data_IF_382389332485
#
_entry.id   IF_382389332485
#
_cell.length_a   1.000
_cell.length_b   1.000
_cell.length_c   1.000
_cell.angle_alpha   90.00
_cell.angle_beta   90.00
_cell.angle_gamma   90.00
#
_symmetry.space_group_name_H-M   'P 1'
#
loop_
_entity.id
_entity.type
_entity.pdbx_description
1 polymer ?
#
# COMPACT_ATOMS: atom_id res chain seq x y z
N UNK A 1 22.15 19.70 24.63
CA UNK A 1 22.14 18.23 24.97
C UNK A 1 23.68 17.93 23.95
N UNK A 2 23.98 16.97 24.71
CA UNK A 2 25.31 16.37 24.54
C UNK A 2 25.33 15.29 23.12
N UNK A 3 24.16 14.64 23.52
CA UNK A 3 23.99 13.74 22.49
C UNK A 3 22.85 13.75 21.56
N UNK A 4 23.21 12.50 20.99
CA UNK A 4 22.23 12.79 19.18
C UNK A 4 20.39 12.27 20.07
N UNK A 5 19.40 12.79 19.09
CA UNK A 5 18.44 12.44 19.35
C UNK A 5 17.67 12.34 18.09
N UNK A 6 17.80 10.98 17.45
CA UNK A 6 16.63 10.54 15.92
C UNK A 6 14.76 10.94 16.48
N UNK A 7 13.83 11.15 15.66
CA UNK A 7 13.01 11.20 15.48
C UNK A 7 12.30 10.98 14.55
N UNK A 8 11.85 10.30 14.65
CA UNK A 8 10.28 9.81 13.51
C UNK A 8 8.94 9.84 13.65
N UNK A 9 8.02 10.63 12.98
CA UNK A 9 7.21 10.53 13.44
C UNK A 9 6.01 10.57 12.43
N UNK A 10 4.54 10.25 12.20
CA UNK A 10 3.62 10.04 11.06
C UNK A 10 3.68 10.88 10.40
N UNK A 11 3.84 12.14 10.37
CA UNK A 11 3.68 13.07 9.49
C UNK A 11 4.64 13.01 8.48
N UNK A 12 5.60 12.66 9.16
CA UNK A 12 6.89 12.72 8.27
C UNK A 12 7.29 11.16 7.29
N UNK A 13 6.20 10.35 7.67
CA UNK A 13 6.21 9.21 6.50
C UNK A 13 5.07 9.44 5.57
N UNK A 14 6.03 9.10 4.21
CA UNK A 14 4.57 9.33 3.38
C UNK A 14 4.39 8.24 2.51
N UNK A 15 3.49 7.88 1.63
CA UNK A 15 3.39 6.83 1.12
C UNK A 15 2.67 7.43 -0.39
N UNK A 16 3.02 6.71 -1.50
CA UNK A 16 2.99 7.06 -2.74
C UNK A 16 2.85 5.87 -3.70
N UNK A 17 1.79 5.84 -4.42
CA UNK A 17 0.02 6.14 -4.37
C UNK A 17 -0.08 6.83 -3.26
N UNK A 18 -1.10 7.94 -2.69
CA UNK A 18 -2.19 7.45 -1.47
C UNK A 18 -3.38 6.28 -1.60
N UNK A 19 -3.90 5.76 -2.62
CA UNK A 19 -4.47 4.83 -2.64
C UNK A 19 -3.71 3.49 -4.10
N UNK A 20 -3.59 2.67 -2.89
CA UNK A 20 -2.87 1.53 -3.84
C UNK A 20 -3.70 0.28 -4.06
N UNK A 21 -3.39 -0.45 -5.19
CA UNK A 21 -4.27 -1.53 -5.10
C UNK A 21 -3.34 -2.63 -5.68
N UNK A 22 -4.11 -4.05 -5.53
CA UNK A 22 -2.82 -4.83 -6.35
C UNK A 22 -2.76 -4.62 -7.60
N UNK A 23 -3.10 -3.96 -8.64
CA UNK A 23 -3.01 -3.56 -9.90
C UNK A 23 -1.80 -2.50 -10.18
N UNK A 24 -1.16 -2.13 -8.99
CA UNK A 24 0.31 -1.65 -8.81
C UNK A 24 1.49 -2.56 -8.98
N UNK A 25 2.70 -2.18 -9.23
CA UNK A 25 3.60 -3.22 -9.59
C UNK A 25 4.24 -2.88 -7.80
N UNK A 26 4.33 -1.84 -7.24
CA UNK A 26 5.15 -1.10 -6.34
C UNK A 26 4.51 -0.10 -5.51
N UNK A 27 4.89 0.35 -4.36
CA UNK A 27 4.54 1.26 -4.06
C UNK A 27 6.17 2.02 -3.08
N UNK A 28 5.72 3.77 -3.21
CA UNK A 28 7.16 4.19 -2.32
C UNK A 28 6.82 4.41 -1.10
N UNK A 29 7.47 4.50 -0.09
CA UNK A 29 7.48 4.86 1.07
C UNK A 29 8.74 5.77 1.66
N UNK A 30 8.27 7.56 1.51
CA UNK A 30 9.89 8.16 1.72
C UNK A 30 9.17 8.74 3.52
N UNK A 31 10.78 8.19 4.36
CA UNK A 31 10.32 8.42 5.95
C UNK A 31 11.62 9.78 6.08
N UNK A 32 11.05 10.54 6.25
CA UNK A 32 11.32 11.58 6.61
C UNK A 32 12.09 11.27 8.44
N UNK A 33 13.32 11.72 8.65
CA UNK A 33 13.66 11.75 10.10
C UNK A 33 14.11 12.77 10.27
N UNK A 34 14.47 13.20 11.59
CA UNK A 34 15.45 14.54 12.25
C UNK A 34 16.35 14.05 13.14
N UNK A 35 17.25 14.93 13.50
CA UNK A 35 17.76 14.95 14.86
C UNK A 35 18.17 15.71 15.56
N UNK A 36 17.44 16.13 16.48
CA UNK A 36 16.80 17.32 17.23
C UNK A 36 18.34 17.21 18.70
N UNK A 37 19.20 16.66 18.38
CA UNK A 37 20.12 16.58 19.57
C UNK A 37 21.59 16.87 18.65
N UNK A 38 23.03 16.65 18.98
CA UNK A 38 24.22 16.89 18.67
C UNK A 38 24.45 16.25 17.47
N UNK A 39 24.67 16.78 16.74
CA UNK A 39 25.32 16.05 15.48
C UNK A 39 26.57 14.99 15.93
N UNK A 40 26.99 14.06 15.32
CA UNK A 40 27.35 13.08 15.66
C UNK A 40 28.41 12.48 14.70
N UNK A 41 29.53 12.14 14.06
CA UNK A 41 29.98 11.38 12.95
C UNK A 41 30.04 10.34 13.19
N UNK A 42 28.62 9.87 13.05
CA UNK A 42 28.89 7.93 13.48
C UNK A 42 27.75 7.77 12.45
N UNK A 43 28.24 6.29 11.94
CA UNK A 43 27.21 5.82 10.82
C UNK A 43 25.71 5.05 11.84
N UNK A 44 24.82 5.33 11.02
CA UNK A 44 23.20 4.64 11.66
C UNK A 44 23.19 3.82 10.90
N UNK A 45 22.11 2.63 11.55
CA UNK A 45 21.48 1.39 11.12
C UNK A 45 20.13 1.99 10.58
N UNK A 46 19.79 1.98 9.74
CA UNK A 46 17.60 1.94 9.50
C UNK A 46 17.75 0.30 9.10
N UNK A 47 16.46 -0.03 10.03
CA UNK A 47 15.87 -1.08 8.90
C UNK A 47 14.35 -0.76 9.26
N UNK A 48 14.04 -1.43 8.07
CA UNK A 48 12.51 -1.10 7.54
C UNK A 48 12.13 -2.71 7.75
N UNK A 49 10.97 -2.91 8.24
CA UNK A 49 10.47 -4.39 8.13
C UNK A 49 9.10 -4.42 8.19
N UNK A 50 8.44 -4.52 7.22
CA UNK A 50 7.00 -5.61 6.75
C UNK A 50 6.28 -6.06 7.61
N UNK A 51 4.87 -5.95 7.86
CA UNK A 51 4.20 -7.26 8.62
C UNK A 51 3.10 -7.41 7.42
N UNK A 52 3.12 -8.42 6.91
CA UNK A 52 1.83 -8.89 6.10
C UNK A 52 0.45 -8.46 6.49
N UNK A 53 -0.81 -8.82 5.76
CA UNK A 53 -1.77 -9.02 6.15
C UNK A 53 -2.10 -10.56 7.01
N UNK A 54 -1.25 -11.20 6.77
CA UNK A 54 -1.22 -12.87 7.10
C UNK A 54 -0.50 -12.99 8.71
N UNK A 55 0.18 -11.82 9.13
CA UNK A 55 0.43 -11.43 10.20
C UNK A 55 2.50 -11.89 10.26
N UNK A 56 2.45 -12.18 9.13
CA UNK A 56 4.17 -12.84 8.54
C UNK A 56 4.84 -11.46 8.70
N UNK A 57 6.23 -11.40 8.96
CA UNK A 57 7.09 -10.48 8.69
C UNK A 57 8.80 -10.91 8.20
N UNK A 58 8.69 -9.78 7.59
CA UNK A 58 10.05 -9.63 6.68
C UNK A 58 10.50 -7.92 6.93
N UNK A 59 11.90 -8.26 6.99
CA UNK A 59 12.62 -7.23 7.05
C UNK A 59 13.34 -6.83 5.75
N UNK A 60 12.87 -5.81 4.80
CA UNK A 60 12.36 -5.36 3.72
C UNK A 60 14.08 -4.67 2.93
N UNK A 61 14.27 -3.95 4.30
CA UNK A 61 15.39 -2.80 3.77
C UNK A 61 16.24 -3.38 5.08
N UNK A 62 17.64 -3.11 4.95
CA UNK A 62 18.34 -2.92 6.28
C UNK A 62 19.69 -2.14 5.73
N UNK A 63 20.06 -0.71 5.72
CA UNK A 63 20.65 0.18 4.99
C UNK A 63 21.86 0.93 5.94
N UNK A 64 23.01 1.07 6.45
CA UNK A 64 23.82 2.25 6.76
C UNK A 64 23.60 3.52 6.43
N UNK A 65 23.53 4.80 6.37
CA UNK A 65 23.12 5.13 6.49
C UNK A 65 24.42 6.56 7.01
N UNK A 66 25.34 7.55 6.47
CA UNK A 66 26.02 8.56 6.28
C UNK A 66 25.41 9.29 7.81
N UNK A 67 26.11 9.83 8.80
CA UNK A 67 25.79 10.57 10.24
C UNK A 67 24.61 11.63 9.54
N UNK A 68 23.64 11.86 10.00
CA UNK A 68 22.71 13.04 10.17
C UNK A 68 23.24 14.37 10.66
N UNK A 69 22.89 15.66 10.01
CA UNK A 69 23.27 16.65 11.15
C UNK A 69 22.24 17.38 11.51
N UNK A 70 21.28 17.21 10.72
CA UNK A 70 19.94 18.09 11.07
C UNK A 70 18.29 16.82 10.28
N UNK A 71 18.31 16.63 9.54
CA UNK A 71 17.40 16.09 8.72
C UNK A 71 17.91 15.03 7.81
N UNK A 72 17.71 14.21 7.47
CA UNK A 72 17.67 13.36 6.14
C UNK A 72 16.24 12.50 6.00
N UNK A 73 16.38 11.15 5.02
CA UNK A 73 15.20 10.76 4.34
C UNK A 73 15.73 9.10 4.16
N UNK A 74 14.67 8.06 4.03
CA UNK A 74 15.02 6.84 3.63
C UNK A 74 13.80 6.72 2.68
N UNK A 75 14.14 6.73 1.41
CA UNK A 75 13.35 5.77 0.13
C UNK A 75 13.39 4.47 0.05
N UNK A 76 12.27 3.91 0.14
CA UNK A 76 11.82 2.65 0.14
C UNK A 76 10.53 2.14 -0.68
N UNK A 77 11.17 1.44 -1.99
CA UNK A 77 10.48 0.96 -2.68
C UNK A 77 9.85 -0.56 -2.78
N UNK A 78 8.66 -0.77 -2.49
CA UNK A 78 8.50 -1.59 -2.16
C UNK A 78 7.25 -2.48 -3.13
N UNK A 79 7.83 -3.59 -3.51
CA UNK A 79 7.18 -4.67 -5.00
C UNK A 79 5.74 -5.03 -3.89
N UNK A 80 4.43 -5.02 -4.78
CA UNK A 80 3.65 -5.75 -4.94
C UNK A 80 3.17 -7.04 -5.40
N UNK A 81 2.64 -7.89 -4.41
CA UNK A 81 2.66 -9.39 -5.05
C UNK A 81 0.82 -9.29 -4.59
N UNK A 82 -0.08 -9.71 -5.77
CA UNK A 82 -1.41 -9.26 -5.26
C UNK A 82 -2.14 -10.50 -4.25
N UNK A 83 -1.72 -11.77 -4.43
CA UNK A 83 -1.73 -12.79 -3.65
C UNK A 83 -1.85 -12.68 -1.74
N UNK A 84 -0.59 -12.33 -1.83
CA UNK A 84 -0.12 -12.25 -0.50
C UNK A 84 -0.06 -10.92 0.59
N UNK A 85 -0.24 -9.61 -0.42
CA UNK A 85 -0.21 -8.36 0.03
C UNK A 85 -1.73 -7.89 0.11
N UNK A 86 -2.33 -8.14 -0.60
CA UNK A 86 -3.50 -7.72 -0.37
C UNK A 86 -4.05 -7.31 1.29
N UNK A 87 -4.61 -6.21 1.29
CA UNK A 87 -5.19 -6.09 2.67
C UNK A 87 -4.59 -5.13 3.26
N UNK A 88 -4.47 -4.99 5.08
CA UNK A 88 -3.80 -4.07 5.70
C UNK A 88 -2.36 -4.79 5.82
N UNK A 89 -0.91 -3.99 5.82
CA UNK A 89 0.16 -4.05 5.61
C UNK A 89 0.54 -3.21 6.91
N UNK A 90 1.79 -3.48 7.83
CA UNK A 90 2.12 -2.41 8.40
C UNK A 90 3.74 -2.48 7.97
N UNK A 91 3.99 -0.98 8.14
CA UNK A 91 6.01 -0.73 7.53
C UNK A 91 6.44 -0.22 9.03
N UNK A 92 7.21 -1.15 9.62
CA UNK A 92 7.50 -0.34 10.63
C UNK A 92 9.46 0.44 10.25
N UNK A 93 9.50 1.69 10.67
CA UNK A 93 10.88 1.89 10.16
C UNK A 93 11.16 2.31 11.54
N UNK A 94 12.70 1.53 11.60
CA UNK A 94 13.71 1.56 12.92
C UNK A 94 15.44 2.59 12.56
N UNK A 95 14.89 3.59 13.22
CA UNK A 95 16.22 4.14 13.11
C UNK A 95 17.32 3.62 14.26
N UNK A 96 18.45 3.68 13.74
CA UNK A 96 20.08 2.80 14.89
C UNK A 96 19.20 1.84 15.31
N UNK A 97 18.80 0.87 14.29
CA UNK A 97 18.68 -0.42 14.56
C UNK A 97 19.71 -1.09 15.36
N UNK A 98 20.63 -1.07 15.37
CA UNK A 98 21.82 -1.98 16.15
C UNK A 98 21.69 -1.38 17.74
N UNK A 99 21.10 -0.13 18.38
CA UNK A 99 21.51 0.67 19.65
C UNK A 99 22.64 0.97 19.35
N UNK A 100 23.62 1.57 18.83
CA UNK A 100 24.72 1.56 18.88
C UNK A 100 25.35 2.92 18.97
N UNK A 101 23.96 3.79 18.88
CA UNK A 101 24.20 5.82 19.14
C UNK A 101 23.80 5.42 20.46
N UNK A 102 24.40 6.30 21.07
CA UNK A 102 23.67 6.50 22.93
C UNK A 102 22.61 7.96 22.42
N UNK A 103 21.56 7.69 22.30
CA UNK A 103 20.88 9.54 22.39
C UNK A 103 20.21 9.67 23.61
N UNK A 104 19.29 10.35 23.52
CA UNK A 104 18.62 11.11 24.52
C UNK A 104 17.74 10.64 24.82
N UNK A 105 16.45 10.31 23.85
CA UNK A 105 15.61 9.32 23.82
C UNK A 105 15.28 8.18 23.03
N UNK A 106 15.38 7.25 23.75
CA UNK A 106 15.05 5.62 22.15
C UNK A 106 14.34 5.55 22.42
N UNK A 107 13.39 5.80 22.64
CA UNK A 107 11.87 5.78 21.86
C UNK A 107 11.05 5.89 20.85
N UNK A 108 11.65 7.30 20.52
CA UNK A 108 10.82 7.97 19.22
C UNK A 108 11.93 7.61 17.94
N UNK A 109 12.42 6.79 17.77
CA UNK A 109 13.14 5.86 16.72
C UNK A 109 12.41 5.39 16.05
N UNK A 110 11.68 5.16 16.30
CA UNK A 110 10.90 3.78 15.02
C UNK A 110 9.26 4.60 15.37
N UNK A 111 8.70 3.94 13.94
CA UNK A 111 7.40 4.43 13.42
C UNK A 111 6.73 3.00 12.99
N UNK A 112 5.77 2.85 13.00
CA UNK A 112 4.61 2.32 12.10
C UNK A 112 3.67 2.76 11.28
N UNK A 113 3.83 2.44 9.97
CA UNK A 113 2.70 3.22 9.08
C UNK A 113 1.71 2.25 8.85
N UNK A 114 0.68 1.99 8.91
CA UNK A 114 -0.08 1.39 7.87
C UNK A 114 -0.55 1.48 6.54
N UNK A 115 -0.42 0.35 6.04
CA UNK A 115 -0.67 0.63 4.23
C UNK A 115 -1.99 -0.62 4.02
N UNK A 116 -2.77 0.51 3.58
CA UNK A 116 -3.77 -0.41 3.18
C UNK A 116 -3.82 -0.97 1.55
N UNK A 117 -3.87 -2.20 1.03
CA UNK A 117 -3.88 -2.62 -0.57
C UNK A 117 -5.10 -3.42 -1.03
N UNK A 118 -5.95 -2.36 -1.78
CA UNK A 118 -6.93 -2.74 -1.70
C UNK A 118 -7.02 -3.61 -3.07
N UNK A 119 -8.06 -4.53 -3.72
CA UNK A 119 -8.62 -5.47 -4.49
C UNK A 119 -8.65 -4.35 -5.58
N UNK A 120 -8.31 -4.88 -6.58
CA UNK A 120 -8.95 -4.13 -8.28
C UNK A 120 -10.10 -5.13 -8.78
N UNK A 121 -10.97 -4.93 -8.34
CA UNK A 121 -11.66 -5.97 -8.75
C UNK A 121 -13.20 -4.99 -9.50
N UNK A 122 -13.32 -5.31 -10.26
CA UNK A 122 -15.11 -4.90 -11.21
C UNK A 122 -16.11 -5.90 -10.51
N UNK A 123 -16.89 -5.51 -9.50
CA UNK A 123 -18.35 -6.40 -8.86
C UNK A 123 -19.52 -5.94 -9.27
N UNK A 124 -20.26 -6.70 -10.17
CA UNK A 124 -21.56 -6.39 -10.39
C UNK A 124 -22.67 -6.06 -8.91
N UNK A 125 -23.30 -5.07 -9.43
CA UNK A 125 -24.43 -4.71 -7.59
C UNK A 125 -25.27 -5.21 -8.50
N UNK A 126 -25.66 -5.01 -10.01
CA UNK A 126 -27.23 -5.23 -10.01
C UNK A 126 -26.87 -5.93 -11.61
N UNK A 127 -28.28 -6.86 -11.78
CA UNK A 127 -28.87 -7.62 -10.89
C UNK A 127 -28.50 -8.21 -9.80
N UNK A 128 -28.88 -8.07 -8.79
CA UNK A 128 -28.30 -9.04 -8.04
C UNK A 128 -28.46 -10.44 -7.88
N UNK A 129 -27.00 -11.40 -6.88
CA UNK A 129 -26.75 -12.72 -7.61
C UNK A 129 -28.17 -13.29 -6.98
N UNK A 130 -28.85 -14.17 -7.96
CA UNK A 130 -29.54 -14.45 -8.06
C UNK A 130 -31.42 -14.29 -7.97
N UNK A 131 -31.29 -13.12 -8.10
CA UNK A 131 -32.72 -12.19 -8.72
C UNK A 131 -33.16 -12.02 -9.74
N UNK A 132 -34.56 -12.42 -9.89
CA UNK A 132 -35.22 -12.77 -11.19
C UNK A 132 -35.96 -11.26 -11.39
N UNK A 133 -35.52 -11.06 -12.63
CA UNK A 133 -35.76 -10.33 -13.27
C UNK A 133 -36.49 -10.38 -14.48
N UNK A 134 -37.97 -9.69 -14.63
CA UNK A 134 -39.00 -9.56 -15.25
C UNK A 134 -38.94 -8.57 -15.83
N UNK A 135 -38.16 -7.99 -16.41
CA UNK A 135 -38.04 -6.36 -17.52
C UNK A 135 -37.13 -7.28 -19.00
N UNK A 136 -37.83 -6.53 -20.38
CA UNK A 136 -36.92 -6.93 -21.01
C UNK A 136 -35.94 -6.01 -21.39
N UNK A 137 -35.74 -5.07 -20.58
CA UNK A 137 -34.15 -4.01 -20.74
C UNK A 137 -33.56 -3.92 -19.57
N UNK A 138 -32.55 -4.70 -19.15
CA UNK A 138 -32.15 -4.81 -17.57
C UNK A 138 -30.73 -3.79 -17.73
N UNK A 139 -30.64 -3.02 -16.90
CA UNK A 139 -29.92 -1.88 -16.59
C UNK A 139 -28.55 -2.67 -15.61
N UNK A 140 -27.28 -2.74 -16.32
CA UNK A 140 -26.20 -3.69 -15.08
C UNK A 140 -25.96 -2.70 -14.21
N UNK A 141 -25.23 -2.59 -13.36
CA UNK A 141 -24.62 -1.85 -13.09
C UNK A 141 -23.58 -2.39 -11.88
N UNK A 142 -22.05 -2.05 -12.16
CA UNK A 142 -21.23 -2.76 -11.51
C UNK A 142 -20.62 -1.70 -10.58
N UNK A 143 -19.53 -1.87 -9.18
CA UNK A 143 -18.61 -0.94 -9.09
C UNK A 143 -17.62 -1.53 -8.71
N UNK A 144 -16.14 -1.27 -9.17
CA UNK A 144 -14.82 -0.77 -8.82
C UNK A 144 -14.67 -0.95 -7.83
N UNK A 145 -13.28 -1.55 -6.99
CA UNK A 145 -12.72 -1.30 -5.66
C UNK A 145 -12.31 0.13 -5.60
N UNK A 146 -11.86 0.67 -6.65
CA UNK A 146 -10.71 2.34 -7.08
C UNK A 146 -11.59 3.05 -7.40
N UNK A 147 -12.45 3.80 -6.28
CA UNK A 147 -13.61 5.53 -6.99
C UNK A 147 -12.75 5.96 -7.90
N UNK A 148 -11.39 6.18 -7.45
CA UNK A 148 -10.71 7.09 -8.12
C UNK A 148 -9.83 6.47 -9.17
N UNK A 149 -9.87 4.93 -10.14
CA UNK A 149 -9.24 5.09 -11.01
C UNK A 149 -9.52 5.58 -12.30
N UNK A 150 -8.01 5.58 -13.21
CA UNK A 150 -8.25 5.92 -14.53
C UNK A 150 -9.79 5.35 -15.29
N UNK A 151 -9.74 6.02 -16.42
CA UNK A 151 -10.77 5.28 -17.79
C UNK A 151 -9.95 3.96 -17.86
N UNK A 152 -10.72 2.73 -17.72
CA UNK A 152 -11.07 1.58 -18.26
C UNK A 152 -11.78 1.00 -18.77
N UNK A 153 -11.67 -0.36 -19.36
CA UNK A 153 -11.92 -0.76 -20.12
C UNK A 153 -12.83 -2.04 -19.75
N UNK A 154 -14.01 -2.09 -19.12
CA UNK A 154 -15.22 -3.20 -18.82
C UNK A 154 -15.06 -3.78 -19.53
N UNK A 155 -15.32 -5.36 -19.94
CA UNK A 155 -15.65 -6.37 -20.42
C UNK A 155 -17.10 -6.76 -19.45
N UNK A 156 -18.12 -7.00 -19.97
CA UNK A 156 -19.31 -7.69 -19.42
C UNK A 156 -19.69 -8.82 -20.39
N UNK A 157 -19.83 -9.79 -20.02
CA UNK A 157 -20.45 -11.14 -20.57
C UNK A 157 -21.51 -11.12 -19.76
N UNK A 158 -22.59 -12.02 -20.40
CA UNK A 158 -23.88 -12.55 -20.20
C UNK A 158 -24.26 -13.67 -20.97
N UNK A 159 -24.79 -14.62 -20.20
CA UNK A 159 -24.61 -16.55 -20.80
C UNK A 159 -25.85 -16.91 -19.68
N UNK A 160 -26.27 -18.03 -20.33
CA UNK A 160 -27.22 -19.14 -19.62
C UNK A 160 -26.34 -20.39 -19.05
N UNK A 161 -24.71 -20.48 -19.58
CA UNK A 161 -23.73 -21.28 -18.45
C UNK A 161 -23.01 -21.14 -18.14
N UNK A 162 -22.92 -21.52 -16.75
CA UNK A 162 -21.70 -20.86 -15.99
C UNK A 162 -20.15 -20.49 -16.59
N UNK A 163 -20.08 -21.42 -17.50
CA UNK A 163 -18.77 -21.19 -18.44
C UNK A 163 -18.15 -20.33 -19.25
N UNK A 164 -19.76 -19.42 -19.80
CA UNK A 164 -19.67 -18.63 -20.37
C UNK A 164 -19.27 -19.02 -22.03
N UNK A 165 -19.65 -19.92 -22.70
CA UNK A 165 -19.81 -20.76 -23.75
C UNK A 165 -20.47 -21.36 -24.81
N UNK A 166 -21.17 -20.66 -24.04
CA UNK A 166 -23.15 -20.82 -25.25
C UNK A 166 -23.03 -20.38 -26.26
N UNK A 167 -24.14 -20.43 -27.22
CA UNK A 167 -24.23 -19.63 -28.48
C UNK A 167 -25.53 -18.48 -28.20
N UNK A 168 -25.70 -18.32 -27.17
CA UNK A 168 -26.59 -17.54 -26.51
C UNK A 168 -25.71 -16.22 -25.40
N UNK A 169 -24.16 -16.65 -26.03
CA UNK A 169 -23.96 -15.75 -24.61
C UNK A 169 -23.38 -14.03 -25.53
N UNK A 170 -23.59 -13.25 -24.29
CA UNK A 170 -23.54 -11.71 -25.16
C UNK A 170 -22.67 -10.72 -24.34
N UNK A 171 -21.66 -10.46 -25.27
CA UNK A 171 -20.97 -9.44 -24.39
C UNK A 171 -21.03 -8.25 -25.07
N UNK A 172 -20.48 -7.39 -23.92
CA UNK A 172 -20.77 -5.79 -24.30
C UNK A 172 -19.10 -5.13 -23.58
N UNK A 173 -18.57 -4.55 -24.18
CA UNK A 173 -17.59 -3.27 -23.80
C UNK A 173 -18.01 -1.76 -22.90
N UNK A 174 -17.58 -1.40 -22.03
CA UNK A 174 -17.45 -0.31 -21.56
C UNK A 174 -16.61 0.72 -20.67
N UNK A 175 -16.68 1.85 -21.66
CA UNK A 175 -15.42 2.51 -20.63
C UNK A 175 -16.10 3.29 -19.80
N UNK A 176 -15.01 3.30 -18.21
CA UNK A 176 -15.93 3.82 -16.75
C UNK A 176 -14.32 3.99 -16.38
N UNK A 177 -14.67 5.25 -15.38
CA UNK A 177 -14.02 5.47 -14.63
C UNK A 177 -14.47 4.89 -13.30
N UNK A 178 -13.48 4.67 -12.19
CA UNK A 178 -13.41 4.22 -11.01
C UNK A 178 -14.95 4.46 -10.05
N UNK A 179 -15.75 3.38 -9.71
CA UNK A 179 -16.71 3.87 -8.70
C UNK A 179 -18.13 2.86 -9.01
#
# INVERSE_FOLDING_TARGET
SEKPDFDIEDPLVKVSPSFISVAETHFEINAKYVNLGKSINKKMVVEVKRTYPDLTTEIIKRDTLAFTKYADSVLIDVPIVPTRDKGLNKITVTLDADNNIDELYESNNSITKDVYIYEDEARPIYPYQYSIVNQQNIKFSISSANAFAEMRQYNVEMDTTELFNSPAKVARSVSSTGG
#
